data_IF_423378429999
#
_entry.id   IF_423378429999
#
_cell.length_a   1.000
_cell.length_b   1.000
_cell.length_c   1.000
_cell.angle_alpha   90.00
_cell.angle_beta   90.00
_cell.angle_gamma   90.00
#
_symmetry.space_group_name_H-M   'P 1'
#
loop_
_entity.id
_entity.type
_entity.pdbx_description
1 polymer ?
#
# COMPACT_ATOMS: atom_id res chain seq x y z
N UNK A 1 5.76 28.89 1.41
CA UNK A 1 4.44 27.98 2.32
C UNK A 1 4.97 26.60 2.11
N UNK A 2 6.10 25.70 3.32
CA UNK A 2 6.15 24.04 3.07
C UNK A 2 4.60 23.51 3.61
N UNK A 3 3.98 22.96 3.10
CA UNK A 3 3.03 21.78 3.16
C UNK A 3 3.58 20.95 4.04
N UNK A 4 3.48 20.34 5.28
CA UNK A 4 4.06 18.93 5.75
C UNK A 4 2.90 18.00 5.32
N UNK A 5 3.82 17.50 4.66
CA UNK A 5 3.04 16.09 4.03
C UNK A 5 2.01 15.61 5.03
N UNK A 6 0.81 15.03 5.29
CA UNK A 6 -0.20 14.50 5.92
C UNK A 6 0.22 13.13 6.35
N UNK A 7 1.22 12.82 6.75
CA UNK A 7 2.15 11.10 6.85
C UNK A 7 1.86 10.61 8.37
N UNK A 8 1.84 11.89 9.29
CA UNK A 8 1.23 11.29 10.62
C UNK A 8 -0.22 11.11 10.28
N UNK A 9 -1.22 11.36 10.06
CA UNK A 9 -2.42 11.29 9.48
C UNK A 9 -3.00 10.20 8.62
N UNK A 10 -2.01 9.15 8.12
CA UNK A 10 -1.93 7.82 6.96
C UNK A 10 -1.82 6.83 8.05
N UNK A 11 -0.49 6.69 8.50
CA UNK A 11 0.01 5.77 8.65
C UNK A 11 0.14 5.73 10.42
N UNK A 12 -0.51 4.76 11.10
CA UNK A 12 -0.17 4.37 12.68
C UNK A 12 1.52 3.84 13.00
N UNK A 13 2.33 4.33 12.63
CA UNK A 13 3.63 3.98 12.60
C UNK A 13 4.39 4.85 11.77
N UNK A 14 5.59 5.61 11.83
CA UNK A 14 6.15 6.61 10.67
C UNK A 14 6.75 5.42 9.98
N UNK A 15 7.40 5.69 8.54
CA UNK A 15 7.73 4.57 7.66
C UNK A 15 8.83 4.78 7.98
N UNK A 16 9.85 3.41 8.65
CA UNK A 16 11.27 3.35 8.97
C UNK A 16 12.14 2.47 7.23
N UNK A 17 12.11 3.39 6.49
CA UNK A 17 13.17 3.25 5.36
C UNK A 17 14.35 2.79 5.55
N UNK A 18 15.12 2.07 5.59
CA UNK A 18 16.50 1.54 5.82
C UNK A 18 17.35 2.14 4.69
N UNK A 19 16.96 1.42 3.51
CA UNK A 19 17.47 1.77 2.23
C UNK A 19 16.26 2.46 0.71
N UNK A 20 16.80 3.22 0.09
CA UNK A 20 15.86 3.51 -1.12
C UNK A 20 16.60 3.74 -2.25
N UNK A 21 16.18 3.05 -3.59
CA UNK A 21 17.00 3.85 -4.74
C UNK A 21 15.77 3.82 -5.71
N UNK A 22 16.19 4.76 -6.25
CA UNK A 22 14.97 5.03 -7.34
C UNK A 22 15.52 5.75 -8.87
N UNK A 23 15.00 5.82 -9.89
CA UNK A 23 15.04 6.84 -11.05
C UNK A 23 14.08 7.36 -11.66
N UNK A 24 14.04 9.16 -11.19
CA UNK A 24 13.20 9.84 -11.30
C UNK A 24 13.29 10.66 -12.90
N UNK A 25 11.97 10.78 -13.40
CA UNK A 25 12.41 11.68 -14.47
C UNK A 25 11.03 12.46 -14.41
N UNK A 26 11.29 14.25 -14.66
CA UNK A 26 10.01 14.89 -14.83
C UNK A 26 10.48 15.36 -15.99
N UNK A 27 8.77 16.32 -16.42
CA UNK A 27 8.75 16.96 -17.49
C UNK A 27 7.94 18.00 -17.25
N UNK A 28 8.29 19.02 -17.17
CA UNK A 28 6.88 20.00 -17.14
C UNK A 28 6.81 21.33 -18.51
N UNK A 29 5.76 21.29 -19.48
CA UNK A 29 5.65 21.95 -20.51
C UNK A 29 4.27 22.61 -20.20
N UNK A 30 4.09 23.07 -21.64
CA UNK A 30 2.88 23.65 -21.93
C UNK A 30 1.81 22.73 -21.93
N UNK A 31 2.21 21.49 -22.10
CA UNK A 31 0.89 20.33 -22.45
C UNK A 31 0.84 19.85 -20.72
N UNK A 32 1.65 20.59 -19.95
CA UNK A 32 1.37 20.01 -18.20
C UNK A 32 2.86 19.01 -17.50
N UNK A 33 2.37 18.35 -16.93
CA UNK A 33 3.82 17.96 -16.20
C UNK A 33 3.44 16.58 -16.35
N UNK A 34 4.87 15.91 -16.04
CA UNK A 34 4.69 14.32 -16.23
C UNK A 34 5.64 13.87 -14.95
N UNK A 35 6.10 13.07 -14.35
CA UNK A 35 6.74 12.97 -13.02
C UNK A 35 6.72 11.20 -12.98
N UNK A 36 7.72 10.63 -13.93
CA UNK A 36 8.15 9.13 -13.58
C UNK A 36 8.77 8.73 -12.64
N UNK A 37 8.32 7.44 -11.93
CA UNK A 37 10.23 6.82 -11.10
C UNK A 37 9.94 5.36 -10.93
N UNK A 38 10.91 5.27 -11.68
CA UNK A 38 11.43 3.93 -12.30
C UNK A 38 12.70 3.45 -11.17
N UNK A 39 12.50 1.74 -11.82
CA UNK A 39 13.55 0.77 -10.79
C UNK A 39 13.68 1.60 -9.30
N UNK A 40 12.56 1.33 -8.91
CA UNK A 40 12.03 1.67 -7.35
C UNK A 40 12.56 0.48 -6.49
N UNK A 41 12.99 0.48 -5.85
CA UNK A 41 13.60 -0.67 -4.97
C UNK A 41 14.10 -0.07 -3.30
N UNK A 42 12.84 -0.34 -2.34
CA UNK A 42 13.03 0.30 -1.23
C UNK A 42 12.53 -0.74 0.08
N UNK A 43 13.77 -0.83 1.20
CA UNK A 43 13.47 -1.85 2.01
C UNK A 43 12.87 -1.05 2.99
N UNK A 44 12.74 -1.36 3.76
CA UNK A 44 11.63 -0.97 5.58
C UNK A 44 11.45 -2.13 6.38
N UNK A 45 11.24 -1.48 7.05
CA UNK A 45 10.88 -2.52 8.01
C UNK A 45 9.83 -3.79 8.19
N UNK A 46 10.08 -4.58 8.09
CA UNK A 46 9.70 -6.27 7.87
C UNK A 46 9.25 -6.09 6.05
N UNK A 47 10.11 -5.56 5.12
CA UNK A 47 9.20 -4.88 3.66
C UNK A 47 9.79 -4.52 2.75
N UNK A 48 9.42 -5.08 2.03
CA UNK A 48 10.84 -4.42 1.01
C UNK A 48 9.99 -4.79 -0.70
N UNK A 49 9.60 -3.04 -1.14
CA UNK A 49 8.92 -2.86 -2.35
C UNK A 49 9.74 -2.99 -3.34
N UNK A 50 9.14 -3.18 -4.56
CA UNK A 50 9.92 -2.83 -5.66
C UNK A 50 8.70 -2.51 -6.86
N UNK A 51 9.52 -1.23 -7.95
CA UNK A 51 8.39 -0.86 -9.18
C UNK A 51 8.48 0.51 -9.46
N UNK A 52 7.66 0.74 -10.22
CA UNK A 52 7.36 2.12 -10.68
C UNK A 52 5.61 3.02 -10.76
N UNK A 53 5.53 4.14 -10.65
CA UNK A 53 4.76 4.66 -11.50
C UNK A 53 4.99 6.10 -12.37
N UNK A 54 4.13 6.31 -12.65
CA UNK A 54 3.74 7.60 -13.42
C UNK A 54 2.75 8.63 -12.70
N UNK A 55 2.96 9.49 -12.71
CA UNK A 55 2.42 10.64 -12.72
C UNK A 55 2.06 11.85 -14.13
N UNK A 56 0.74 12.27 -14.24
CA UNK A 56 0.09 13.30 -15.05
C UNK A 56 -0.39 13.83 -15.06
N UNK A 57 -0.28 15.10 -15.22
CA UNK A 57 -1.29 16.39 -15.20
C UNK A 57 -1.12 17.14 -16.14
N UNK A 58 -2.41 16.78 -17.11
CA UNK A 58 -1.95 17.75 -18.77
C UNK A 58 -2.68 19.11 -17.98
N UNK A 59 -2.09 20.26 -18.78
CA UNK A 59 -2.81 21.08 -19.19
C UNK A 59 -4.43 21.43 -18.94
N UNK A 60 -5.39 21.69 -17.73
CA UNK A 60 -6.57 22.28 -18.55
C UNK A 60 -7.42 20.51 -18.03
N UNK A 61 -6.66 19.38 -17.62
CA UNK A 61 -7.23 18.29 -17.38
C UNK A 61 -7.31 17.74 -16.07
N UNK A 62 -8.05 16.31 -15.90
CA UNK A 62 -7.58 15.54 -14.76
C UNK A 62 -6.07 15.20 -14.71
N UNK A 63 -5.54 14.80 -13.70
CA UNK A 63 -4.64 14.24 -13.27
C UNK A 63 -4.92 12.54 -13.10
N UNK A 64 -3.52 11.70 -13.92
CA UNK A 64 -3.79 10.05 -13.72
C UNK A 64 -2.73 9.49 -13.23
N UNK A 65 -2.98 9.30 -11.98
CA UNK A 65 -1.82 8.13 -11.36
C UNK A 65 -1.52 6.49 -12.27
N UNK A 66 -0.76 6.33 -12.45
CA UNK A 66 -0.13 4.60 -12.34
C UNK A 66 0.50 3.94 -11.52
N UNK A 67 0.67 3.47 -10.70
CA UNK A 67 1.46 2.77 -10.13
C UNK A 67 1.38 0.89 -10.27
N UNK A 68 2.58 0.25 -10.37
CA UNK A 68 2.77 -0.65 -10.68
C UNK A 68 4.08 -1.25 -9.29
N UNK A 69 3.64 -2.21 -7.91
CA UNK A 69 4.61 -2.44 -7.66
C UNK A 69 4.64 -4.08 -6.62
N UNK A 70 5.61 -4.92 -6.67
CA UNK A 70 5.54 -5.73 -5.99
C UNK A 70 6.19 -5.58 -4.58
N UNK A 71 5.70 -6.41 -3.73
CA UNK A 71 5.79 -6.25 -2.26
C UNK A 71 6.40 -7.26 -1.11
N UNK A 72 7.48 -7.50 -0.19
CA UNK A 72 7.69 -8.99 0.09
C UNK A 72 7.57 -8.35 1.26
N UNK A 73 7.34 -9.35 2.59
CA UNK A 73 7.68 -10.11 3.61
C UNK A 73 7.74 -10.93 4.21
N UNK A 74 8.68 -11.04 5.26
CA UNK A 74 8.98 -12.02 5.86
C UNK A 74 8.28 -12.07 7.01
N UNK A 75 7.68 -11.07 7.72
CA UNK A 75 6.75 -10.63 9.16
C UNK A 75 6.09 -10.00 8.58
N UNK A 76 4.53 -10.41 7.98
CA UNK A 76 3.51 -9.75 7.95
C UNK A 76 3.03 -9.88 9.67
N UNK A 77 3.14 -9.94 10.39
CA UNK A 77 2.59 -9.32 11.63
C UNK A 77 3.19 -7.90 11.82
N UNK A 78 3.78 -7.44 10.96
CA UNK A 78 3.65 -5.53 10.54
C UNK A 78 3.41 -5.03 9.81
N UNK A 79 2.24 -6.00 9.31
CA UNK A 79 1.52 -5.37 7.95
C UNK A 79 0.89 -3.65 8.49
N UNK A 80 0.22 -3.82 10.15
CA UNK A 80 -0.50 -2.36 10.19
C UNK A 80 0.32 -1.41 9.80
N UNK A 81 1.70 -1.41 9.97
CA UNK A 81 2.51 -0.21 9.82
C UNK A 81 2.32 0.08 8.46
N UNK A 82 1.37 -0.88 7.47
CA UNK A 82 1.24 0.21 6.08
C UNK A 82 -0.22 0.35 5.54
N UNK A 83 -0.74 0.22 6.67
CA UNK A 83 -2.53 0.37 6.21
C UNK A 83 -2.43 2.00 6.33
N UNK A 84 -2.67 2.47 5.45
CA UNK A 84 -3.38 3.58 5.57
C UNK A 84 -5.17 3.83 5.94
N UNK A 85 -5.00 4.32 7.39
CA UNK A 85 -5.70 4.03 7.92
C UNK A 85 -7.02 5.38 7.53
N UNK A 86 -6.68 6.70 7.29
CA UNK A 86 -7.32 7.36 6.62
C UNK A 86 -8.68 7.07 5.38
N UNK A 87 -8.00 6.06 5.14
CA UNK A 87 -8.69 5.32 3.31
C UNK A 87 -9.27 4.40 3.56
N UNK A 88 -8.57 3.31 4.93
CA UNK A 88 -9.53 2.10 4.80
C UNK A 88 -10.31 2.18 6.12
N UNK A 89 -9.97 3.17 6.78
CA UNK A 89 -11.20 3.42 8.11
C UNK A 89 -10.44 2.53 9.36
N UNK A 90 -10.87 3.28 10.31
CA UNK A 90 -10.33 2.93 11.54
C UNK A 90 -10.23 1.39 12.07
N UNK A 91 -11.70 0.77 11.74
CA UNK A 91 -12.20 -0.13 12.50
C UNK A 91 -11.74 -1.52 11.52
N UNK A 92 -11.67 -1.37 10.06
CA UNK A 92 -10.80 -2.34 9.24
C UNK A 92 -9.67 -2.21 10.06
N UNK A 93 -8.68 -1.45 9.71
CA UNK A 93 -7.20 -1.53 10.23
C UNK A 93 -7.15 -1.74 11.91
N UNK A 94 -8.31 -1.65 12.83
CA UNK A 94 -7.97 -2.49 14.23
C UNK A 94 -8.15 -3.88 13.89
N UNK A 95 -9.13 -4.50 13.29
CA UNK A 95 -9.19 -5.93 13.02
C UNK A 95 -8.04 -6.41 12.21
N UNK A 96 -7.32 -6.07 10.92
CA UNK A 96 -6.47 -6.68 10.24
C UNK A 96 -5.11 -6.09 11.06
N UNK A 97 -5.07 -5.46 11.83
CA UNK A 97 -3.60 -5.56 13.01
C UNK A 97 -3.63 -6.28 14.03
N UNK A 98 -5.15 -6.54 14.29
CA UNK A 98 -5.30 -8.01 15.62
C UNK A 98 -5.15 -9.05 14.89
N UNK A 99 -5.50 -9.66 13.46
CA UNK A 99 -5.99 -10.50 12.69
C UNK A 99 -4.43 -10.99 12.31
N UNK A 100 -3.65 -10.20 11.43
CA UNK A 100 -2.95 -10.75 11.06
C UNK A 100 -1.86 -10.60 12.01
N UNK A 101 -1.51 -12.19 13.13
CA UNK A 101 -0.35 -12.11 13.68
C UNK A 101 1.01 -12.44 12.76
N UNK A 102 1.45 -13.09 11.91
CA UNK A 102 2.39 -13.64 11.45
C UNK A 102 2.00 -14.24 9.71
N UNK A 103 3.23 -14.20 9.35
CA UNK A 103 3.19 -14.92 8.10
C UNK A 103 3.97 -14.49 6.90
N UNK A 104 4.22 -14.37 5.76
CA UNK A 104 4.84 -14.49 4.60
C UNK A 104 4.41 -14.25 3.67
N UNK A 105 4.74 -12.99 2.61
CA UNK A 105 4.31 -12.55 1.28
C UNK A 105 5.32 -12.52 0.44
N UNK A 106 5.62 -12.97 -1.20
CA UNK A 106 6.53 -12.72 -1.72
C UNK A 106 5.39 -11.88 -2.95
N UNK A 107 6.04 -10.73 -2.87
CA UNK A 107 5.64 -10.46 -4.36
C UNK A 107 3.87 -10.25 -4.40
N UNK A 108 3.29 -9.42 -3.03
CA UNK A 108 2.29 -9.10 -3.29
C UNK A 108 2.13 -7.94 -3.76
N UNK A 109 1.50 -7.89 -4.54
CA UNK A 109 1.27 -7.04 -6.21
C UNK A 109 -0.06 -6.04 -5.59
N UNK A 110 0.80 -4.50 -6.02
CA UNK A 110 -0.28 -3.12 -6.00
C UNK A 110 -0.22 -2.63 -7.20
N UNK A 111 -1.59 -2.42 -7.75
CA UNK A 111 -1.83 -2.02 -8.81
C UNK A 111 -2.90 -1.19 -9.08
N UNK A 112 -2.58 0.31 -8.96
CA UNK A 112 -3.55 1.76 -9.04
C UNK A 112 -3.49 2.27 -10.50
N UNK A 113 -4.19 2.33 -10.94
CA UNK A 113 -4.83 3.23 -12.06
C UNK A 113 -5.92 4.06 -11.87
N UNK A 114 -5.59 5.84 -12.07
CA UNK A 114 -6.67 6.50 -12.18
C UNK A 114 -6.53 8.03 -11.54
N UNK A 115 -7.16 8.61 -11.65
CA UNK A 115 -7.52 9.91 -10.91
C UNK A 115 -7.48 10.25 -9.71
N UNK A 116 -5.92 10.34 -8.50
CA UNK A 116 -6.42 10.24 -7.08
C UNK A 116 -7.00 10.90 -6.21
N UNK A 117 -7.85 12.35 -7.40
CA UNK A 117 -9.11 12.64 -6.43
C UNK A 117 -9.91 12.10 -5.74
N UNK A 118 -10.24 11.21 -6.69
CA UNK A 118 -11.09 10.26 -6.83
C UNK A 118 -11.49 9.30 -6.45
N UNK A 119 -10.45 8.79 -5.63
CA UNK A 119 -10.51 7.35 -4.59
C UNK A 119 -11.24 7.65 -3.32
N UNK A 120 -11.91 6.30 -3.01
CA UNK A 120 -12.06 5.01 -3.54
C UNK A 120 -12.66 4.31 -5.10
N UNK A 121 -12.60 5.58 -5.98
CA UNK A 121 -13.13 5.09 -7.36
C UNK A 121 -14.71 4.55 -7.24
N UNK A 122 -15.51 5.07 -6.48
CA UNK A 122 -16.84 4.87 -6.08
C UNK A 122 -17.66 4.83 -7.66
N UNK A 123 -17.18 5.28 -8.53
CA UNK A 123 -18.17 5.26 -10.20
C UNK A 123 -17.54 4.85 -11.24
N UNK A 124 -16.29 3.76 -10.60
CA UNK A 124 -15.59 3.14 -12.21
C UNK A 124 -14.21 3.82 -12.65
N UNK A 125 -13.83 5.39 -11.76
CA UNK A 125 -13.02 6.21 -12.09
C UNK A 125 -11.59 5.58 -12.30
N UNK A 126 -11.26 4.76 -11.88
CA UNK A 126 -9.69 4.34 -11.68
C UNK A 126 -9.99 2.59 -10.79
N UNK A 127 -8.94 2.00 -11.50
CA UNK A 127 -8.75 0.96 -10.54
C UNK A 127 -7.62 0.61 -9.15
N UNK A 128 -7.61 0.41 -7.96
CA UNK A 128 -7.07 -0.09 -6.60
C UNK A 128 -6.91 -1.27 -6.79
N UNK A 129 -6.05 -2.07 -6.33
CA UNK A 129 -6.07 -3.86 -6.51
C UNK A 129 -4.74 -4.00 -5.78
N UNK A 130 -4.84 -4.88 -4.59
CA UNK A 130 -3.97 -5.61 -3.67
C UNK A 130 -4.19 -6.84 -3.37
N UNK A 131 -3.29 -7.49 -3.85
CA UNK A 131 -3.17 -8.90 -4.51
C UNK A 131 -2.29 -9.19 -3.12
N UNK A 132 -2.33 -10.36 -2.16
CA UNK A 132 -1.27 -10.73 -1.13
C UNK A 132 -1.65 -12.23 -0.94
N UNK A 133 -0.46 -12.80 -1.82
CA UNK A 133 -0.60 -14.39 -1.85
C UNK A 133 0.30 -14.83 -0.60
N UNK A 134 -0.14 -14.49 0.58
CA UNK A 134 0.26 -14.83 2.42
C UNK A 134 0.40 -16.12 1.93
N UNK A 135 1.39 -16.59 3.07
CA UNK A 135 1.67 -18.20 3.42
C UNK A 135 2.51 -18.22 4.83
N UNK A 136 2.33 -19.25 5.14
CA UNK A 136 3.03 -19.24 6.72
C UNK A 136 2.40 -18.27 7.85
N UNK A 137 1.20 -18.45 7.16
CA UNK A 137 0.21 -17.15 8.12
C UNK A 137 -0.20 -17.99 9.79
N UNK A 138 -0.07 -16.99 10.55
CA UNK A 138 -0.81 -17.26 11.89
C UNK A 138 -2.20 -15.97 11.37
N UNK A 139 -3.23 -16.47 11.33
CA UNK A 139 -4.59 -15.37 11.51
C UNK A 139 -5.34 -15.37 12.23
N UNK A 140 -5.75 -14.90 13.07
CA UNK A 140 -7.05 -14.62 14.27
C UNK A 140 -8.00 -13.98 13.20
N UNK A 141 -8.90 -15.17 12.87
CA UNK A 141 -9.97 -14.71 12.48
C UNK A 141 -11.04 -13.72 13.08
N UNK A 142 -11.57 -14.20 14.74
CA UNK A 142 -12.24 -13.29 15.70
C UNK A 142 -11.51 -13.41 16.92
N UNK A 143 -11.41 -12.59 18.03
CA UNK A 143 -10.57 -12.46 19.15
C UNK A 143 -11.08 -13.42 20.06
N UNK A 144 -12.22 -13.87 20.01
CA UNK A 144 -13.49 -14.59 20.91
C UNK A 144 -13.57 -16.07 20.32
N UNK A 145 -12.98 -16.73 18.76
CA UNK A 145 -13.16 -18.04 18.74
C UNK A 145 -12.63 -18.56 19.29
N UNK A 146 -13.45 -20.08 19.92
CA UNK A 146 -12.94 -21.10 20.37
C UNK A 146 -12.07 -22.24 19.87
N UNK A 147 -11.15 -22.14 20.79
CA UNK A 147 -10.37 -23.33 19.85
C UNK A 147 -10.89 -24.42 19.38
N UNK A 148 -10.54 -24.71 17.93
CA UNK A 148 -11.40 -26.37 17.61
C UNK A 148 -11.10 -27.59 18.63
N UNK A 149 -11.41 -27.70 19.29
CA UNK A 149 -10.78 -29.32 19.74
C UNK A 149 -11.39 -30.63 19.05
N UNK A 150 -10.63 -31.38 18.49
CA UNK A 150 -10.75 -32.56 17.86
C UNK A 150 -11.84 -33.31 18.40
N UNK A 151 -12.84 -33.60 17.40
CA UNK A 151 -13.90 -34.59 18.17
C UNK A 151 -13.39 -35.61 18.38
N UNK A 152 -13.68 -36.51 19.57
CA UNK A 152 -13.44 -38.08 20.03
C UNK A 152 -14.48 -38.83 19.84
N UNK A 153 -13.84 -39.38 18.29
CA UNK A 153 -14.41 -40.60 17.85
C UNK A 153 -14.62 -41.81 19.21
#
# INVERSE_FOLDING_TARGET
MMRKMPYETVFRAPLEVEKGTATLHWLKNEKGFQLDGRNIDVKAKAVHARGGFRYLQPAGDEPWLGILAGISTDDGSQAWRYFPENLMGKALVDYLSGAIQGGQADNATLAYGGNPHLFPYKHNEGQFQVLVPLRNATYAFQPDWPALKKPRY
#
